data_IF_793159764116
#
_entry.id   IF_793159764116
#
_cell.length_a   1.000
_cell.length_b   1.000
_cell.length_c   1.000
_cell.angle_alpha   90.00
_cell.angle_beta   90.00
_cell.angle_gamma   90.00
#
_symmetry.space_group_name_H-M   'P 1'
#
loop_
_entity.id
_entity.type
_entity.pdbx_description
1 polymer ?
#
# COMPACT_ATOMS: atom_id res chain seq x y z
N UNK A 1 25.51 -1.26 14.48
CA UNK A 1 24.72 -1.88 13.56
C UNK A 1 24.60 -2.91 13.30
N UNK A 2 23.96 -4.15 13.08
CA UNK A 2 24.33 -6.05 12.65
C UNK A 2 24.32 -5.53 10.95
N UNK A 3 24.45 -6.61 9.92
CA UNK A 3 24.84 -6.49 9.12
C UNK A 3 23.08 -6.58 8.62
N UNK A 4 22.13 -7.26 9.28
CA UNK A 4 20.66 -7.46 9.28
C UNK A 4 20.05 -6.43 9.78
N UNK A 5 20.43 -5.68 9.93
CA UNK A 5 19.73 -4.74 10.95
C UNK A 5 19.05 -3.22 10.14
N UNK A 6 17.54 -3.33 10.22
CA UNK A 6 17.14 -2.26 9.37
C UNK A 6 16.43 -1.30 10.09
N UNK A 7 17.35 0.25 9.98
CA UNK A 7 16.98 1.60 10.46
C UNK A 7 16.25 2.07 9.41
N UNK A 8 15.89 3.02 10.33
CA UNK A 8 15.10 4.17 10.02
C UNK A 8 15.50 5.29 8.80
N UNK A 9 16.68 5.44 9.02
CA UNK A 9 17.62 5.90 7.76
C UNK A 9 17.54 5.33 6.65
N UNK A 10 17.41 3.90 6.96
CA UNK A 10 17.60 2.73 5.57
C UNK A 10 15.92 2.94 4.72
N UNK A 11 15.07 2.70 5.34
CA UNK A 11 13.92 3.33 4.90
C UNK A 11 13.72 4.08 4.28
N UNK A 12 14.21 5.68 5.23
CA UNK A 12 14.18 6.55 4.60
C UNK A 12 15.17 7.67 3.78
N UNK A 13 15.89 6.84 3.01
CA UNK A 13 16.39 6.24 2.13
C UNK A 13 16.30 5.50 0.83
N UNK A 14 15.12 4.88 0.40
CA UNK A 14 14.56 3.75 -0.56
C UNK A 14 14.25 4.77 -1.45
N UNK A 15 14.40 4.68 -2.50
CA UNK A 15 13.75 5.37 -4.00
C UNK A 15 12.51 4.55 -4.28
N UNK A 16 11.62 4.93 -5.12
CA UNK A 16 10.08 4.72 -5.58
C UNK A 16 10.48 2.97 -6.14
N UNK A 17 11.73 2.61 -6.86
CA UNK A 17 11.81 1.07 -7.51
C UNK A 17 12.69 0.66 -5.88
N UNK A 18 13.13 0.85 -5.33
CA UNK A 18 13.56 0.04 -4.49
C UNK A 18 12.44 0.14 -3.22
N UNK A 19 11.60 0.46 -3.25
CA UNK A 19 10.00 0.88 -2.45
C UNK A 19 9.42 -0.02 -2.77
N UNK A 20 8.97 -0.30 -3.90
CA UNK A 20 8.29 -1.02 -4.55
C UNK A 20 8.92 -2.53 -4.56
N UNK A 21 10.18 -2.37 -4.39
CA UNK A 21 10.77 -3.84 -4.47
C UNK A 21 11.10 -4.32 -2.86
N UNK A 22 10.64 -3.09 -2.11
CA UNK A 22 10.77 -3.92 -0.47
C UNK A 22 9.34 -4.44 -0.40
N UNK A 23 8.27 -3.53 -0.68
CA UNK A 23 6.74 -4.28 -0.76
C UNK A 23 6.48 -5.40 -1.15
N UNK A 24 7.14 -5.56 -2.62
CA UNK A 24 6.61 -7.22 -3.14
C UNK A 24 7.37 -8.24 -2.25
N UNK A 25 8.43 -7.86 -1.84
CA UNK A 25 9.34 -8.83 -0.75
C UNK A 25 8.35 -9.07 0.32
N UNK A 26 7.93 -8.18 0.91
CA UNK A 26 7.17 -7.94 2.44
C UNK A 26 5.85 -8.43 2.17
N UNK A 27 4.56 -8.69 0.69
CA UNK A 27 3.70 -9.59 0.64
C UNK A 27 4.07 -10.65 0.11
N UNK A 28 5.25 -11.39 -0.46
CA UNK A 28 5.53 -12.46 -0.59
C UNK A 28 6.27 -12.85 0.56
N UNK A 29 6.50 -12.70 1.08
CA UNK A 29 7.03 -13.15 2.72
C UNK A 29 5.80 -13.40 3.66
N UNK A 30 5.09 -12.03 3.86
CA UNK A 30 3.84 -12.62 4.46
C UNK A 30 2.83 -13.59 3.36
N UNK A 31 3.09 -13.36 2.78
CA UNK A 31 2.06 -15.04 1.91
C UNK A 31 2.61 -16.15 2.12
N UNK A 32 3.73 -16.47 1.80
CA UNK A 32 4.39 -17.14 2.32
C UNK A 32 3.92 -17.75 4.12
N UNK A 33 4.36 -16.74 4.65
CA UNK A 33 4.04 -16.99 6.65
C UNK A 33 2.57 -17.61 6.77
N UNK A 34 1.76 -16.71 5.53
CA UNK A 34 0.06 -17.18 6.26
C UNK A 34 -0.92 -18.47 4.93
N UNK A 35 0.19 -18.53 4.65
CA UNK A 35 -0.45 -19.71 3.10
C UNK A 35 -1.04 -18.86 2.05
N UNK A 36 -1.08 -17.94 1.33
CA UNK A 36 -1.45 -17.34 0.60
C UNK A 36 -0.96 -17.49 -1.07
N UNK A 37 -2.11 -17.73 -1.42
CA UNK A 37 -1.16 -17.86 -3.00
C UNK A 37 -0.62 -17.22 -3.28
N UNK A 38 1.00 -17.05 -3.83
CA UNK A 38 1.05 -15.82 -4.82
C UNK A 38 0.72 -15.74 -5.94
N UNK A 39 -0.21 -16.42 -6.82
CA UNK A 39 -1.02 -15.85 -7.66
C UNK A 39 -1.96 -14.51 -7.23
N UNK A 40 -2.39 -14.41 -6.04
CA UNK A 40 -2.84 -13.37 -4.97
C UNK A 40 -2.31 -11.68 -5.49
N UNK A 41 -0.99 -12.11 -5.78
CA UNK A 41 0.12 -10.75 -5.45
C UNK A 41 0.02 -10.58 -7.09
N UNK A 42 0.16 -9.00 -7.36
CA UNK A 42 0.12 -8.47 -8.76
C UNK A 42 1.01 -6.77 -8.33
N UNK A 43 2.25 -6.97 -8.98
CA UNK A 43 2.90 -5.64 -9.00
C UNK A 43 3.41 -5.05 -9.82
N UNK A 44 3.48 -4.06 -10.23
CA UNK A 44 3.95 -3.57 -11.48
C UNK A 44 2.48 -2.43 -12.07
N UNK A 45 3.23 -1.52 -13.07
CA UNK A 45 2.48 -0.37 -13.62
C UNK A 45 1.21 -0.85 -14.77
N UNK A 46 1.04 -2.30 -14.91
CA UNK A 46 -0.30 -2.16 -15.90
C UNK A 46 -1.33 -3.46 -15.61
N UNK A 47 -2.09 -3.02 -14.26
CA UNK A 47 -3.23 -3.78 -14.35
C UNK A 47 -4.36 -3.16 -14.36
N UNK A 48 -4.94 -4.14 -15.30
CA UNK A 48 -6.44 -3.09 -16.39
C UNK A 48 -7.21 -2.89 -15.20
N UNK A 49 -7.03 -2.13 -14.36
CA UNK A 49 -7.81 -0.89 -13.84
C UNK A 49 -7.85 0.19 -14.97
N UNK A 50 -8.72 0.46 -15.55
CA UNK A 50 -9.12 0.90 -17.00
C UNK A 50 -9.03 2.86 -16.31
N UNK A 51 -8.68 3.07 -15.03
CA UNK A 51 -8.24 4.48 -14.81
C UNK A 51 -7.40 4.56 -13.70
N UNK A 52 -6.34 3.91 -13.25
CA UNK A 52 -5.52 3.89 -11.30
C UNK A 52 -4.13 3.16 -11.53
N UNK A 53 -3.80 3.86 -11.55
CA UNK A 53 -2.21 3.36 -11.76
C UNK A 53 -1.79 2.93 -9.93
N UNK A 54 -1.45 1.24 -9.75
CA UNK A 54 -1.71 1.30 -7.92
C UNK A 54 0.03 1.19 -8.10
N UNK A 55 0.26 0.59 -7.54
CA UNK A 55 2.05 -0.27 -7.55
C UNK A 55 1.90 -1.95 -7.12
N UNK A 56 0.86 -2.00 -6.30
CA UNK A 56 0.68 -3.34 -6.02
C UNK A 56 -0.45 -3.73 -5.73
N UNK A 57 -1.16 -5.32 -6.00
CA UNK A 57 -2.64 -5.22 -5.41
C UNK A 57 -2.25 -6.57 -4.48
N UNK A 58 -3.00 -7.24 -3.54
CA UNK A 58 -3.31 -8.44 -2.88
C UNK A 58 -4.76 -8.93 -3.36
N UNK A 59 -5.09 -9.68 -3.65
CA UNK A 59 -6.66 -10.85 -3.52
C UNK A 59 -6.75 -12.21 -3.41
N UNK A 60 -7.26 -12.50 -2.38
CA UNK A 60 -7.56 -13.96 -2.08
C UNK A 60 -8.98 -13.92 -1.51
N UNK A 61 -9.48 -15.38 -1.97
CA UNK A 61 -11.13 -15.37 -1.34
C UNK A 61 -11.32 -16.30 0.18
N UNK A 62 -9.82 -17.17 0.23
CA UNK A 62 -10.53 -18.29 1.35
C UNK A 62 -9.55 -17.69 2.61
N UNK A 63 -9.18 -18.83 3.64
CA UNK A 63 -8.54 -18.98 4.19
C UNK A 63 -7.16 -18.52 3.87
N UNK A 64 -6.48 -17.40 4.58
CA UNK A 64 -6.52 -17.38 5.87
C UNK A 64 -7.75 -15.82 6.52
N UNK A 65 -7.93 -15.69 7.36
CA UNK A 65 -8.76 -13.99 7.69
C UNK A 65 -7.99 -13.11 7.41
N UNK A 66 -8.50 -11.94 6.42
CA UNK A 66 -7.50 -10.93 7.27
C UNK A 66 -6.90 -10.39 8.17
N UNK A 67 -5.95 -9.78 8.30
CA UNK A 67 -5.26 -9.65 10.22
C UNK A 67 -4.08 -8.76 9.75
N UNK A 68 -3.42 -7.73 10.48
CA UNK A 68 -2.58 -7.16 10.52
C UNK A 68 -2.65 -5.95 9.64
N UNK A 69 -0.97 -5.90 8.92
CA UNK A 69 -1.21 -4.90 7.93
C UNK A 69 -1.65 -5.81 6.14
N UNK A 70 -2.52 -6.10 6.10
CA UNK A 70 -3.31 -7.12 5.58
C UNK A 70 -4.90 -6.73 6.01
N UNK A 71 -5.79 -6.16 6.07
CA UNK A 71 -6.89 -5.45 6.95
C UNK A 71 -7.84 -6.60 5.70
N UNK A 72 -8.07 -6.83 4.57
CA UNK A 72 -9.40 -6.88 3.56
C UNK A 72 -9.37 -7.77 2.61
N UNK A 73 -9.14 -8.46 1.86
CA UNK A 73 -9.12 -9.83 1.07
C UNK A 73 -8.66 -8.84 -0.37
N UNK A 74 -9.15 -7.68 -0.89
CA UNK A 74 -8.48 -6.90 -1.78
C UNK A 74 -8.15 -5.71 -1.52
N UNK A 75 -6.69 -5.55 -1.74
CA UNK A 75 -6.32 -4.78 -1.04
C UNK A 75 -5.19 -3.81 -2.30
N UNK A 76 -5.49 -2.45 -2.58
CA UNK A 76 -4.33 -1.70 -3.46
C UNK A 76 -3.69 -0.82 -2.74
N UNK A 77 -2.02 -1.27 -3.13
CA UNK A 77 -1.47 -0.30 -2.89
C UNK A 77 -0.35 0.46 -3.33
N UNK A 78 -0.28 2.03 -3.17
CA UNK A 78 0.67 2.87 -3.65
C UNK A 78 1.54 3.24 -2.63
N UNK A 79 2.89 2.86 -2.98
CA UNK A 79 4.26 3.23 -2.61
C UNK A 79 4.26 5.42 -2.65
N UNK A 80 4.93 5.82 -1.83
CA UNK A 80 5.18 6.84 -1.34
C UNK A 80 6.49 7.19 -0.55
N UNK A 81 7.41 7.07 -1.62
CA UNK A 81 8.74 8.03 -0.57
C UNK A 81 8.70 9.24 -0.55
N UNK A 82 7.74 10.40 -0.18
CA UNK A 82 7.91 11.53 -0.32
C UNK A 82 6.76 11.84 0.68
N UNK A 83 6.87 12.98 1.62
CA UNK A 83 5.73 13.38 2.79
C UNK A 83 4.67 13.16 2.36
N UNK A 84 3.51 12.67 2.69
CA UNK A 84 2.24 12.30 2.72
C UNK A 84 1.50 13.06 3.46
N UNK A 85 1.37 14.36 3.61
CA UNK A 85 0.60 15.35 3.89
C UNK A 85 -0.43 15.58 4.04
N UNK A 86 -1.78 15.86 4.67
CA UNK A 86 -3.00 15.36 4.64
C UNK A 86 -3.66 16.11 2.62
N UNK A 87 -3.12 18.01 2.87
CA UNK A 87 -3.44 17.88 1.01
C UNK A 87 -2.77 16.85 -0.06
N UNK A 88 -1.41 16.23 0.08
CA UNK A 88 -1.11 15.16 -0.31
C UNK A 88 -2.19 13.99 -1.00
N UNK A 89 -2.31 13.87 0.29
CA UNK A 89 -3.64 11.73 0.47
C UNK A 89 -4.46 12.41 -0.15
N UNK A 90 -5.35 13.51 -0.31
CA UNK A 90 -6.22 14.30 -0.83
C UNK A 90 -6.10 14.08 -2.24
N UNK A 91 -5.03 14.88 -2.96
CA UNK A 91 -4.84 15.05 -4.28
C UNK A 91 -4.69 13.27 -4.61
N UNK A 92 -3.88 12.63 -4.11
CA UNK A 92 -3.97 10.98 -4.41
C UNK A 92 -5.47 10.26 -4.84
N UNK A 93 -5.83 10.54 -3.57
CA UNK A 93 -7.25 10.03 -3.57
C UNK A 93 -8.42 10.41 -4.21
N UNK A 94 -8.44 11.59 -4.46
CA UNK A 94 -9.49 12.62 -5.07
C UNK A 94 -8.87 13.55 -5.79
N UNK A 95 -7.89 12.98 -7.59
CA UNK A 95 -7.42 13.71 -8.07
C UNK A 95 -8.43 15.13 -8.74
N UNK A 96 -8.09 16.32 -9.00
CA UNK A 96 -9.14 17.01 -9.14
C UNK A 96 -10.41 17.35 -8.54
N UNK A 97 -10.61 16.65 -7.00
CA UNK A 97 -11.82 16.40 -6.48
C UNK A 97 -12.63 15.70 -7.24
N UNK A 98 -12.13 14.62 -7.65
CA UNK A 98 -13.03 12.99 -8.18
C UNK A 98 -12.15 12.14 -7.75
N UNK A 99 -13.07 10.91 -7.11
CA UNK A 99 -12.42 9.66 -6.43
C UNK A 99 -12.14 8.95 -7.74
N UNK A 100 -10.80 8.56 -7.43
CA UNK A 100 -10.44 7.38 -8.44
C UNK A 100 -10.96 6.33 -8.61
N UNK A 101 -11.17 5.96 -10.11
CA UNK A 101 -12.05 4.87 -10.03
C UNK A 101 -11.65 3.42 -9.73
N UNK A 102 -10.46 3.15 -8.97
CA UNK A 102 -10.24 2.01 -8.72
C UNK A 102 -10.83 2.11 -7.10
N UNK A 103 -11.36 3.14 -6.23
CA UNK A 103 -12.24 3.12 -4.42
C UNK A 103 -13.61 2.91 -5.58
N UNK A 104 -14.22 3.03 -6.58
CA UNK A 104 -15.29 2.23 -6.74
C UNK A 104 -15.16 0.67 -6.47
N UNK A 105 -14.15 -0.21 -7.07
CA UNK A 105 -14.10 -1.28 -6.74
C UNK A 105 -13.88 -2.12 -5.53
N UNK A 106 -12.45 -1.22 -4.88
CA UNK A 106 -12.60 -1.03 -3.81
C UNK A 106 -13.93 -0.96 -2.25
N UNK A 107 -14.89 -0.24 -2.95
CA UNK A 107 -15.95 -0.04 -2.39
C UNK A 107 -17.10 -1.32 -2.34
N UNK A 108 -17.42 -1.69 -3.55
CA UNK A 108 -18.13 -3.06 -4.30
C UNK A 108 -17.37 -4.32 -3.72
N UNK A 109 -15.96 -4.43 -3.17
CA UNK A 109 -15.65 -5.67 -2.74
C UNK A 109 -15.12 -5.43 -1.11
N UNK A 110 -15.38 -4.14 -0.53
CA UNK A 110 -15.40 -4.12 0.33
C UNK A 110 -13.52 -4.30 1.08
N UNK A 111 -13.10 -3.71 -0.17
CA UNK A 111 -11.50 -4.03 -0.07
C UNK A 111 -11.08 -2.60 0.69
N UNK A 112 -9.62 -2.16 0.83
CA UNK A 112 -8.52 -1.04 1.38
C UNK A 112 -7.93 -1.18 0.37
N UNK A 113 -7.51 0.88 0.36
CA UNK A 113 -6.28 1.18 0.12
C UNK A 113 -5.04 1.41 0.98
N UNK A 114 -3.93 1.61 1.01
CA UNK A 114 -2.86 1.71 1.80
C UNK A 114 -1.88 2.05 1.08
N UNK A 115 -1.69 3.62 1.58
CA UNK A 115 -0.71 4.20 1.43
C UNK A 115 1.22 3.68 1.91
N UNK A 116 1.27 3.08 1.17
CA UNK A 116 2.80 2.31 2.15
C UNK A 116 4.02 3.38 1.65
N UNK A 117 4.46 4.35 2.78
CA UNK A 117 5.52 5.18 2.61
C UNK A 117 6.13 4.74 3.89
N UNK A 118 7.82 5.52 2.94
CA UNK A 118 9.28 5.42 3.85
C UNK A 118 9.09 6.58 4.80
N UNK A 119 8.03 7.89 4.94
CA UNK A 119 8.13 8.51 6.44
C UNK A 119 7.84 7.94 7.87
N UNK A 120 8.29 8.41 8.47
CA UNK A 120 8.09 8.41 9.87
C UNK A 120 7.67 9.63 10.39
N UNK A 121 5.81 9.25 10.46
CA UNK A 121 5.41 10.46 11.18
C UNK A 121 5.24 10.58 12.42
N UNK A 122 5.00 11.82 13.03
CA UNK A 122 4.74 12.10 14.31
C UNK A 122 2.80 11.32 14.06
N UNK A 123 2.69 11.24 15.68
CA UNK A 123 1.09 10.89 15.99
C UNK A 123 0.17 11.66 15.65
N UNK A 124 0.80 13.21 15.42
CA UNK A 124 0.25 14.43 15.27
C UNK A 124 -0.19 14.10 13.67
N UNK A 125 0.69 14.15 12.80
CA UNK A 125 1.11 13.70 11.41
C UNK A 125 -0.23 12.90 11.13
N UNK A 126 -0.02 11.70 11.56
CA UNK A 126 -0.46 10.31 11.34
C UNK A 126 -1.73 10.50 11.39
N UNK A 127 -2.52 11.02 12.71
CA UNK A 127 -3.93 11.47 13.21
C UNK A 127 -4.63 12.53 11.92
N UNK A 128 -3.56 13.57 11.33
CA UNK A 128 -3.99 14.43 10.44
C UNK A 128 -4.35 13.32 8.60
N UNK A 129 -3.04 12.18 8.59
CA UNK A 129 -3.64 11.52 7.63
C UNK A 129 -4.95 11.27 7.87
N UNK A 130 -5.05 10.01 8.77
CA UNK A 130 -6.46 9.50 8.65
C UNK A 130 -7.48 10.58 8.54
N UNK A 131 -7.41 11.79 8.91
CA UNK A 131 -8.53 12.45 8.54
C UNK A 131 -8.82 12.82 7.29
N UNK A 132 -7.35 12.96 6.45
CA UNK A 132 -7.71 13.22 5.12
C UNK A 132 -8.35 11.92 3.74
N UNK A 133 -8.19 10.66 4.63
CA UNK A 133 -8.56 9.60 4.13
C UNK A 133 -9.99 9.42 4.03
#
# INVERSE_FOLDING_TARGET
MGPFEVSKELVAGLDDVQLRAVLERLLVAEANLRGISHFAIAVGGNQTAADGDVDASIRWNDLPEPADWLPRRLIFFQCKTEAMGPAKIRDEMWPAAKPRPIFSELATEAGAYVIFSTEDPTKSAMDNRLKAM
#
